data_IF_904755092281
#
_entry.id   IF_904755092281
#
_cell.length_a   1.000
_cell.length_b   1.000
_cell.length_c   1.000
_cell.angle_alpha   90.00
_cell.angle_beta   90.00
_cell.angle_gamma   90.00
#
_symmetry.space_group_name_H-M   'P 1'
#
loop_
_entity.id
_entity.type
_entity.pdbx_description
1 polymer ?
#
# COMPACT_ATOMS: atom_id res chain seq x y z
N UNK A 1 4.10 8.42 -17.43
CA UNK A 1 3.18 7.15 -17.41
C UNK A 1 3.68 5.90 -17.58
N UNK A 2 4.92 5.21 -17.86
CA UNK A 2 5.15 3.67 -17.43
C UNK A 2 5.55 3.90 -16.27
N UNK A 3 6.24 4.23 -15.39
CA UNK A 3 6.56 3.91 -13.87
C UNK A 3 5.37 3.62 -13.42
N UNK A 4 4.38 5.22 -13.65
CA UNK A 4 3.17 4.90 -12.47
C UNK A 4 2.40 3.75 -12.59
N UNK A 5 2.42 3.05 -13.92
CA UNK A 5 1.57 1.52 -14.38
C UNK A 5 1.95 0.93 -13.35
N UNK A 6 3.84 0.77 -14.03
CA UNK A 6 4.51 -0.35 -13.23
C UNK A 6 4.02 -0.52 -12.17
N UNK A 7 4.23 0.51 -11.26
CA UNK A 7 3.96 0.60 -9.72
C UNK A 7 2.74 0.38 -8.96
N UNK A 8 1.61 0.46 -9.88
CA UNK A 8 0.20 0.58 -9.94
C UNK A 8 0.28 -1.35 -9.45
N UNK A 9 0.54 -1.92 -10.83
CA UNK A 9 0.90 -3.45 -10.89
C UNK A 9 1.32 -4.07 -9.51
N UNK A 10 2.44 -3.97 -9.05
CA UNK A 10 3.07 -4.04 -8.13
C UNK A 10 2.83 -3.91 -6.99
N UNK A 11 1.75 -2.93 -6.89
CA UNK A 11 1.34 -2.62 -5.03
C UNK A 11 -0.10 -3.28 -5.21
N UNK A 12 -0.49 -3.60 -6.59
CA UNK A 12 -2.10 -4.39 -6.94
C UNK A 12 -1.71 -5.89 -6.93
N UNK A 13 -0.46 -6.66 -7.13
CA UNK A 13 -0.01 -7.60 -6.52
C UNK A 13 0.20 -8.01 -4.98
N UNK A 14 1.09 -7.30 -4.57
CA UNK A 14 1.91 -7.32 -3.05
C UNK A 14 0.24 -7.10 -2.32
N UNK A 15 -0.63 -6.06 -2.56
CA UNK A 15 -2.55 -5.99 -1.68
C UNK A 15 -2.73 -7.54 -2.15
N UNK A 16 -2.38 -7.85 -2.91
CA UNK A 16 -2.93 -9.68 -3.10
C UNK A 16 -2.86 -10.66 -2.59
N UNK A 17 -0.80 -10.67 -2.51
CA UNK A 17 -0.47 -11.53 -1.19
C UNK A 17 -0.86 -11.84 -0.51
N UNK A 18 -0.93 -10.05 0.29
CA UNK A 18 -0.64 -10.22 1.71
C UNK A 18 -2.18 -10.09 2.18
N UNK A 19 -3.18 -9.98 1.14
CA UNK A 19 -4.63 -10.59 1.89
C UNK A 19 -4.34 -12.73 1.62
N UNK A 20 -3.81 -12.98 0.33
CA UNK A 20 -3.50 -14.54 0.55
C UNK A 20 -2.64 -14.86 1.93
N UNK A 21 -1.43 -14.40 2.07
CA UNK A 21 -0.83 -14.67 3.45
C UNK A 21 -2.19 -14.65 4.81
N UNK A 22 -2.85 -13.53 5.18
CA UNK A 22 -3.55 -13.33 5.81
C UNK A 22 -4.86 -14.71 5.81
N UNK A 23 -5.23 -14.79 4.86
CA UNK A 23 -6.25 -16.05 4.73
C UNK A 23 -6.18 -17.38 5.37
N UNK A 24 -4.47 -17.42 4.37
CA UNK A 24 -3.97 -18.93 4.86
C UNK A 24 -3.55 -19.05 6.24
N UNK A 25 -2.57 -17.99 6.58
CA UNK A 25 -1.78 -17.99 7.84
C UNK A 25 -2.22 -17.51 8.94
N UNK A 26 -3.07 -16.59 8.60
CA UNK A 26 -3.57 -15.50 10.07
C UNK A 26 -2.79 -14.53 10.71
N UNK A 27 -1.44 -13.71 9.52
CA UNK A 27 -0.48 -13.20 9.64
C UNK A 27 -1.23 -11.85 9.32
N UNK A 28 -1.57 -11.40 11.11
CA UNK A 28 -1.55 -9.53 10.93
C UNK A 28 -0.70 -9.00 10.53
N UNK A 29 0.72 -9.43 10.81
CA UNK A 29 1.59 -9.00 9.70
C UNK A 29 1.50 -8.63 8.52
N UNK A 30 1.00 -9.84 7.21
CA UNK A 30 0.74 -9.42 5.89
C UNK A 30 -0.37 -8.58 5.99
N UNK A 31 -1.50 -8.85 6.91
CA UNK A 31 -2.21 -7.59 6.31
C UNK A 31 -2.26 -6.27 6.40
N UNK A 32 -1.22 -5.94 7.08
CA UNK A 32 -1.11 -4.47 7.59
C UNK A 32 0.20 -3.99 6.28
N UNK A 33 0.97 -4.66 6.10
CA UNK A 33 1.48 -4.95 4.82
C UNK A 33 0.89 -4.65 3.48
N UNK A 34 -0.16 -5.23 3.31
CA UNK A 34 -1.28 -6.08 2.19
C UNK A 34 -2.16 -4.18 2.22
N UNK A 35 -2.50 -3.75 3.31
CA UNK A 35 -3.23 -2.45 3.22
C UNK A 35 -2.27 -1.60 2.74
N UNK A 36 -1.34 -1.65 3.51
CA UNK A 36 -0.13 -0.19 3.43
C UNK A 36 -0.04 -0.07 1.61
N UNK A 37 0.18 -1.14 0.91
CA UNK A 37 0.48 -1.28 -0.46
C UNK A 37 -1.19 -0.64 -1.28
N UNK A 38 -2.13 -1.59 -0.67
CA UNK A 38 -3.00 -1.17 -1.06
C UNK A 38 -3.80 0.61 -1.20
N UNK A 39 -3.06 1.59 -0.15
CA UNK A 39 -3.04 2.88 0.23
C UNK A 39 -2.27 3.57 -1.27
N UNK A 40 -0.70 2.94 -1.41
CA UNK A 40 -0.11 3.24 -2.19
C UNK A 40 -0.43 2.97 -3.76
N UNK A 41 -1.40 1.68 -3.71
CA UNK A 41 -2.00 1.94 -5.24
C UNK A 41 -3.17 2.78 -5.72
N UNK A 42 -3.84 3.11 -4.57
CA UNK A 42 -4.82 4.71 -4.53
C UNK A 42 -3.98 5.88 -5.41
N UNK A 43 -3.04 6.14 -4.66
CA UNK A 43 -1.87 7.42 -4.78
C UNK A 43 -1.56 7.25 -6.25
N UNK A 44 -1.52 6.15 -6.90
CA UNK A 44 -0.75 5.61 -8.30
C UNK A 44 -2.03 5.96 -9.26
N UNK A 45 -3.19 5.41 -8.98
CA UNK A 45 -4.31 5.37 -9.54
C UNK A 45 -4.64 6.83 -9.44
N UNK A 46 -4.58 7.92 -8.75
CA UNK A 46 -4.79 8.70 -8.63
C UNK A 46 -3.85 9.87 -9.92
N UNK A 47 -2.79 9.35 -9.80
CA UNK A 47 -1.18 9.87 -10.70
C UNK A 47 -1.57 9.70 -12.34
N UNK A 48 -2.14 8.33 -12.69
CA UNK A 48 -2.47 7.41 -13.65
C UNK A 48 -3.93 8.45 -14.29
N UNK A 49 -4.76 8.76 -13.34
CA UNK A 49 -5.75 9.54 -13.68
C UNK A 49 -5.51 10.83 -13.97
N UNK A 50 -4.48 11.54 -13.88
CA UNK A 50 -4.17 13.22 -13.70
C UNK A 50 -4.56 13.99 -13.09
N UNK A 51 -5.03 13.36 -11.80
CA UNK A 51 -5.57 13.74 -10.49
C UNK A 51 -4.82 14.64 -9.70
N UNK A 52 -3.60 13.80 -9.42
CA UNK A 52 -2.49 14.22 -8.69
C UNK A 52 -1.94 15.51 -8.52
N UNK A 53 -2.47 16.81 -9.20
CA UNK A 53 -1.95 18.33 -8.83
C UNK A 53 -2.96 18.64 -7.77
N UNK A 54 -4.25 18.00 -7.99
CA UNK A 54 -5.60 18.19 -7.50
C UNK A 54 -5.74 17.87 -6.48
N UNK A 55 -5.13 16.67 -6.16
CA UNK A 55 -5.29 15.56 -4.84
C UNK A 55 -4.19 15.55 -3.81
N UNK A 56 -3.29 16.29 -4.31
CA UNK A 56 -1.87 16.51 -4.04
C UNK A 56 -1.55 16.09 -2.29
N UNK A 57 -2.11 17.17 -1.78
CA UNK A 57 -2.37 16.79 -0.22
C UNK A 57 -2.89 15.32 0.16
N UNK A 58 -3.96 14.88 -0.56
CA UNK A 58 -4.50 13.31 -0.14
C UNK A 58 -3.69 12.75 -0.18
N UNK A 59 -2.96 12.67 -1.55
CA UNK A 59 -2.08 11.97 -1.92
C UNK A 59 -0.67 11.55 -0.92
N UNK A 60 -0.65 12.69 0.07
CA UNK A 60 0.45 12.65 0.67
C UNK A 60 -0.20 11.84 2.01
N UNK A 61 -0.79 11.91 2.22
CA UNK A 61 -1.56 11.75 3.49
C UNK A 61 -2.18 10.06 3.07
N UNK A 62 -2.73 9.82 2.01
CA UNK A 62 -2.08 8.20 1.96
C UNK A 62 -0.94 8.00 2.31
N UNK A 63 -0.01 8.40 1.87
CA UNK A 63 1.54 7.75 1.89
C UNK A 63 2.07 7.62 3.05
N UNK A 64 1.69 8.84 3.81
CA UNK A 64 2.03 8.56 5.12
C UNK A 64 1.25 7.40 6.17
N UNK A 65 0.05 7.20 5.98
CA UNK A 65 -0.70 6.10 6.16
C UNK A 65 0.01 4.96 6.00
N UNK A 66 0.06 4.47 4.57
CA UNK A 66 0.83 3.43 4.12
C UNK A 66 2.31 3.28 4.60
N UNK A 67 3.56 4.21 4.96
CA UNK A 67 4.25 4.40 5.20
C UNK A 67 4.07 3.91 7.19
N UNK A 68 3.53 4.20 7.59
CA UNK A 68 2.93 4.17 9.24
C UNK A 68 2.90 2.51 9.40
N UNK A 69 1.81 2.19 8.32
CA UNK A 69 1.44 0.65 8.71
C UNK A 69 2.59 -0.15 8.30
N UNK A 70 3.48 0.08 7.54
CA UNK A 70 4.64 -0.99 7.04
C UNK A 70 5.26 -0.40 8.27
N UNK A 71 5.56 0.86 9.01
CA UNK A 71 6.59 0.65 10.08
C UNK A 71 6.01 -0.38 11.18
N UNK A 72 4.32 -0.30 11.53
CA UNK A 72 3.94 -0.72 12.67
C UNK A 72 4.16 -1.80 12.16
N UNK A 73 3.72 -2.88 10.93
CA UNK A 73 3.74 -4.05 10.59
C UNK A 73 5.43 -4.77 11.35
N UNK A 74 6.35 -3.74 10.69
CA UNK A 74 7.49 -4.38 11.08
C UNK A 74 8.03 -4.31 12.62
N UNK A 75 7.46 -3.30 13.19
CA UNK A 75 7.46 -3.21 14.60
C UNK A 75 6.78 -4.55 14.95
N UNK A 76 5.35 -4.66 14.71
CA UNK A 76 5.03 -6.08 15.44
C UNK A 76 5.51 -7.19 15.18
N UNK A 77 6.44 -7.21 14.29
CA UNK A 77 7.56 -8.54 13.95
C UNK A 77 8.35 -8.56 15.15
N UNK A 78 8.72 -7.62 15.29
CA UNK A 78 9.93 -6.88 16.44
C UNK A 78 9.75 -6.86 17.96
N UNK A 79 8.39 -6.93 17.72
CA UNK A 79 7.83 -7.00 19.20
C UNK A 79 7.54 -8.68 19.76
N UNK A 80 7.09 -9.36 18.89
CA UNK A 80 6.63 -10.79 19.11
C UNK A 80 7.87 -11.55 19.19
#
# INVERSE_FOLDING_TARGET
MTIALVNLLLTLIILGVGIWVYTRKKSDVALYIGIAFGLFALTHLFTLANLAAVLSILIVILRLAAYGLVLFALYRILAK
#
